data_IF_053458365727
#
_entry.id   IF_053458365727
#
_cell.length_a   1.000
_cell.length_b   1.000
_cell.length_c   1.000
_cell.angle_alpha   90.00
_cell.angle_beta   90.00
_cell.angle_gamma   90.00
#
_symmetry.space_group_name_H-M   'P 1'
#
loop_
_entity.id
_entity.type
_entity.pdbx_description
1 polymer ?
#
# COMPACT_ATOMS: atom_id res chain seq x y z
N UNK A 1 2.89 -6.68 -5.65
CA UNK A 1 3.64 -6.51 -6.97
C UNK A 1 3.52 -5.03 -7.07
N UNK A 2 5.13 -4.60 -7.32
CA UNK A 2 4.71 -3.07 -8.05
C UNK A 2 5.48 -2.80 -9.44
N UNK A 3 4.55 -1.39 -9.87
CA UNK A 3 5.23 -1.28 -11.22
C UNK A 3 5.54 0.43 -11.26
N UNK A 4 6.39 0.97 -12.31
CA UNK A 4 6.95 2.19 -12.37
C UNK A 4 6.04 2.72 -13.82
N UNK A 5 5.86 4.08 -13.75
CA UNK A 5 4.76 4.56 -15.23
C UNK A 5 5.22 6.38 -14.84
N UNK A 6 5.78 6.19 -15.55
CA UNK A 6 7.25 7.79 -15.70
C UNK A 6 7.48 7.89 -13.68
N UNK A 7 6.69 8.98 -13.74
CA UNK A 7 7.15 8.93 -11.94
C UNK A 7 6.33 8.55 -11.18
N UNK A 8 4.91 7.77 -11.62
CA UNK A 8 4.45 7.10 -10.68
C UNK A 8 4.68 6.08 -10.30
N UNK A 9 4.47 5.70 -8.77
CA UNK A 9 4.55 3.79 -8.64
C UNK A 9 3.01 3.51 -8.33
N UNK A 10 2.99 2.45 -8.89
CA UNK A 10 1.80 0.96 -8.66
C UNK A 10 1.80 0.21 -8.09
N UNK A 11 0.89 0.16 -6.84
CA UNK A 11 1.17 -1.04 -5.97
C UNK A 11 0.17 -1.58 -5.87
N UNK A 12 0.11 -3.25 -6.20
CA UNK A 12 -0.79 -4.40 -6.00
C UNK A 12 -0.98 -5.17 -5.03
N UNK A 13 -1.57 -4.80 -4.19
CA UNK A 13 -1.72 -5.48 -3.04
C UNK A 13 -2.99 -6.91 -3.42
N UNK A 14 -2.36 -8.03 -3.49
CA UNK A 14 -3.11 -9.06 -4.63
C UNK A 14 -4.24 -9.65 -3.38
N UNK A 15 -5.05 -10.00 -3.84
CA UNK A 15 -5.63 -11.02 -2.88
C UNK A 15 -6.35 -12.38 -4.00
N UNK A 16 -7.10 -13.47 -3.19
CA UNK A 16 -7.88 -14.05 -3.80
C UNK A 16 -9.23 -13.62 -4.47
N UNK A 17 -9.59 -12.46 -4.94
CA UNK A 17 -11.02 -11.82 -4.97
C UNK A 17 -10.70 -10.08 -4.99
N UNK A 18 -12.02 -9.75 -5.18
CA UNK A 18 -11.84 -8.56 -5.16
C UNK A 18 -11.97 -7.94 -3.83
N UNK A 19 -10.75 -6.64 -3.09
CA UNK A 19 -11.07 -6.34 -2.34
C UNK A 19 -12.38 -5.75 -1.63
N UNK A 20 -12.84 -6.10 -0.23
CA UNK A 20 -13.92 -5.37 0.13
C UNK A 20 -13.95 -3.70 0.94
N UNK A 21 -14.53 -3.62 2.04
CA UNK A 21 -14.31 -2.26 2.42
C UNK A 21 -12.89 -2.34 3.08
N UNK A 22 -12.37 -1.13 2.84
CA UNK A 22 -11.03 -0.66 3.92
C UNK A 22 -11.07 0.67 3.89
N UNK A 23 -10.20 0.86 4.84
CA UNK A 23 -9.77 2.03 5.43
C UNK A 23 -8.25 2.87 5.46
N UNK A 24 -8.44 4.10 4.93
CA UNK A 24 -7.16 4.63 4.88
C UNK A 24 -6.70 5.92 5.88
N UNK A 25 -5.44 6.19 6.03
CA UNK A 25 -5.50 6.94 6.92
C UNK A 25 -3.71 7.58 6.69
N UNK A 26 -3.26 8.71 6.77
CA UNK A 26 -1.95 9.00 7.06
C UNK A 26 -1.43 9.10 8.23
N UNK A 27 0.09 8.97 8.87
CA UNK A 27 0.63 9.32 10.00
C UNK A 27 1.99 10.34 9.63
N UNK A 28 1.99 11.25 10.69
CA UNK A 28 2.93 11.99 10.25
C UNK A 28 4.30 11.42 11.33
N UNK A 29 5.38 11.56 11.18
CA UNK A 29 7.01 10.97 11.94
C UNK A 29 6.94 9.51 12.27
N UNK A 30 7.12 9.11 11.43
CA UNK A 30 7.42 9.01 10.05
C UNK A 30 6.25 9.00 9.29
N UNK A 31 6.61 9.94 8.39
CA UNK A 31 5.25 10.07 7.03
C UNK A 31 4.78 8.67 6.12
N UNK A 32 3.83 8.91 6.59
CA UNK A 32 3.46 7.17 6.17
C UNK A 32 1.75 7.23 5.82
N UNK A 33 1.25 6.28 4.59
CA UNK A 33 0.17 5.71 4.03
C UNK A 33 -0.20 4.75 5.04
N UNK A 34 -1.44 4.15 5.54
CA UNK A 34 -1.22 3.01 6.58
C UNK A 34 -2.84 3.07 5.52
N UNK A 35 -3.34 1.75 4.90
CA UNK A 35 -4.28 0.97 4.52
C UNK A 35 -4.44 -0.61 5.17
N UNK A 36 -6.08 -0.17 6.01
CA UNK A 36 -6.40 -1.50 6.87
C UNK A 36 -7.59 -2.21 5.96
N UNK A 37 -7.28 -3.38 5.96
CA UNK A 37 -7.96 -4.46 4.87
C UNK A 37 -8.63 -5.53 6.04
N UNK A 38 -9.87 -5.21 6.87
CA UNK A 38 -10.96 -5.91 7.19
C UNK A 38 -10.71 -7.50 6.71
N UNK A 39 -10.89 -8.48 7.67
CA UNK A 39 -11.20 -9.96 7.37
C UNK A 39 -10.11 -10.45 6.38
N UNK A 40 -9.24 -9.79 5.99
CA UNK A 40 -7.98 -10.81 5.31
C UNK A 40 -7.19 -11.08 6.20
N UNK A 41 -6.15 -11.79 5.60
CA UNK A 41 -4.94 -12.29 6.41
C UNK A 41 -3.94 -12.65 5.52
N UNK A 42 -2.61 -11.66 5.83
CA UNK A 42 -1.61 -12.28 5.51
C UNK A 42 -1.60 -13.57 5.00
N UNK A 43 -1.12 -13.89 3.25
CA UNK A 43 -0.48 -14.60 2.95
C UNK A 43 0.85 -14.63 2.15
N UNK A 44 1.36 -13.90 2.34
CA UNK A 44 3.20 -13.89 1.83
C UNK A 44 3.84 -14.00 3.08
N UNK A 45 5.36 -14.93 2.25
CA UNK A 45 6.25 -14.96 3.41
C UNK A 45 7.14 -14.04 3.50
N UNK A 46 6.89 -12.87 2.42
CA UNK A 46 8.10 -11.41 2.76
C UNK A 46 6.73 -10.33 3.17
N UNK A 47 6.59 -9.78 4.36
CA UNK A 47 6.18 -8.62 4.58
C UNK A 47 7.04 -7.10 4.49
N UNK A 48 8.15 -7.03 4.12
CA UNK A 48 8.95 -5.75 3.88
C UNK A 48 9.42 -5.83 2.08
N UNK A 49 8.75 -4.59 1.36
CA UNK A 49 8.95 -4.67 -0.36
C UNK A 49 9.90 -3.51 -0.09
N UNK A 50 11.47 -2.94 -0.73
CA UNK A 50 11.99 -1.95 -0.82
C UNK A 50 11.59 -1.32 -1.91
N UNK A 51 11.11 -0.12 -2.47
CA UNK A 51 10.75 0.28 -3.42
C UNK A 51 11.52 1.59 -4.29
N UNK A 52 11.91 2.20 -3.32
CA UNK A 52 13.16 3.24 -3.63
C UNK A 52 12.94 4.82 -4.60
N UNK A 53 11.77 4.55 -4.88
CA UNK A 53 11.39 5.37 -6.29
C UNK A 53 10.53 6.04 -5.87
N UNK A 54 10.52 7.77 -6.89
CA UNK A 54 9.36 8.68 -6.82
C UNK A 54 8.67 8.98 -5.08
N UNK A 55 9.70 9.00 -4.32
CA UNK A 55 9.77 9.18 -2.42
C UNK A 55 8.98 8.48 -1.99
N UNK A 56 8.51 7.30 -2.58
CA UNK A 56 8.63 5.71 -1.64
C UNK A 56 9.51 5.14 -1.57
N UNK A 57 9.62 5.05 -0.09
CA UNK A 57 10.58 4.12 0.76
C UNK A 57 10.67 2.97 0.73
N UNK A 58 9.50 2.63 1.29
CA UNK A 58 9.15 0.51 1.03
C UNK A 58 7.96 0.81 1.23
N UNK A 59 7.39 -0.59 0.94
CA UNK A 59 6.02 -1.09 1.85
C UNK A 59 6.46 -2.13 2.20
N UNK A 60 5.60 -2.33 3.69
CA UNK A 60 5.00 -3.19 4.81
C UNK A 60 3.65 -3.74 4.75
N UNK A 61 3.53 -5.36 4.56
CA UNK A 61 2.57 -5.93 5.12
C UNK A 61 2.45 -6.54 6.75
N UNK A 62 1.25 -6.29 7.52
CA UNK A 62 1.78 -7.21 8.68
C UNK A 62 0.26 -7.25 8.99
N UNK A 63 -0.08 -8.60 9.92
CA UNK A 63 -1.12 -8.98 10.61
C UNK A 63 -1.67 -7.81 11.68
N UNK A 64 -2.85 -7.51 11.63
CA UNK A 64 -3.42 -6.91 12.92
C UNK A 64 -4.67 -7.65 13.47
N UNK A 65 -5.05 -7.42 14.50
CA UNK A 65 -6.16 -7.85 15.37
C UNK A 65 -7.50 -7.73 14.21
N UNK A 66 -7.72 -9.12 13.35
CA UNK A 66 -8.96 -8.81 12.63
C UNK A 66 -8.92 -8.23 11.21
N UNK A 67 -7.18 -8.25 10.78
CA UNK A 67 -6.98 -7.00 9.82
C UNK A 67 -6.05 -7.40 9.17
N UNK A 68 -5.13 -7.55 7.67
CA UNK A 68 -4.40 -7.09 7.45
C UNK A 68 -4.40 -5.34 7.44
N UNK A 69 -2.64 -5.03 7.83
CA UNK A 69 -2.36 -3.57 7.65
C UNK A 69 -1.04 -3.52 6.57
N UNK A 70 -1.38 -2.82 5.51
CA UNK A 70 -0.33 -2.25 4.85
C UNK A 70 0.18 -0.99 4.91
N UNK A 71 1.53 -0.67 5.00
CA UNK A 71 2.30 0.63 5.46
C UNK A 71 3.24 0.80 4.06
N UNK A 72 2.65 2.07 3.74
CA UNK A 72 3.82 2.23 2.72
C UNK A 72 4.66 4.04 3.20
N UNK A 73 6.08 3.69 3.69
CA UNK A 73 6.60 4.56 4.12
C UNK A 73 7.69 5.65 3.29
N UNK A 74 6.82 6.80 3.22
CA UNK A 74 7.59 8.11 2.80
C UNK A 74 9.07 8.62 3.42
N UNK A 75 10.17 9.37 2.53
CA UNK A 75 11.36 9.31 3.29
C UNK A 75 10.71 11.16 3.29
N UNK A 76 9.96 11.46 2.19
CA UNK A 76 9.18 13.17 2.43
C UNK A 76 7.88 13.17 2.52
N UNK A 77 7.50 14.51 1.93
CA UNK A 77 5.71 14.52 1.69
C UNK A 77 5.31 13.12 1.49
N UNK A 78 4.15 13.15 1.72
CA UNK A 78 2.97 11.86 1.36
C UNK A 78 2.68 12.57 -0.02
N UNK A 79 2.83 11.51 -0.81
CA UNK A 79 2.51 11.85 -2.31
C UNK A 79 1.16 12.10 -2.74
N UNK A 80 0.54 12.38 -3.70
CA UNK A 80 -1.06 12.50 -4.13
C UNK A 80 -1.19 10.64 -4.51
N UNK A 81 -2.48 10.45 -3.86
CA UNK A 81 -2.81 9.26 -3.49
C UNK A 81 -3.92 8.51 -4.49
N UNK A 82 -4.25 7.72 -4.69
CA UNK A 82 -5.43 6.77 -5.60
C UNK A 82 -5.57 5.59 -5.33
N UNK A 83 -7.13 4.90 -5.25
CA UNK A 83 -7.30 3.20 -4.92
C UNK A 83 -8.01 3.43 -6.06
N UNK A 84 -7.76 1.84 -6.44
CA UNK A 84 -8.90 1.02 -7.75
C UNK A 84 -9.09 -0.20 -7.00
N UNK A 85 -9.93 -0.88 -6.85
CA UNK A 85 -10.73 -1.97 -7.12
C UNK A 85 -10.10 -2.96 -8.07
N UNK A 86 -9.55 -4.02 -8.27
CA UNK A 86 -9.58 -4.77 -9.54
C UNK A 86 -9.90 -6.68 -9.00
N UNK A 87 -10.12 -7.09 -10.06
CA UNK A 87 -10.80 -8.88 -9.81
C UNK A 87 -9.13 -9.17 -8.99
N UNK A 88 -8.05 -9.02 -8.84
CA UNK A 88 -7.11 -9.57 -8.31
C UNK A 88 -6.67 -8.75 -6.73
N UNK A 89 -7.19 -8.27 -6.27
CA UNK A 89 -7.35 -6.96 -5.43
C UNK A 89 -7.31 -5.46 -5.44
N UNK A 90 -6.31 -4.60 -4.84
CA UNK A 90 -6.39 -3.49 -4.54
C UNK A 90 -5.26 -2.69 -5.34
N UNK A 91 -4.94 -1.61 -6.27
CA UNK A 91 -4.17 -1.12 -6.79
C UNK A 91 -4.12 0.51 -6.15
N UNK A 92 -3.31 0.87 -5.35
CA UNK A 92 -2.90 1.68 -4.92
C UNK A 92 -1.51 2.97 -5.54
N UNK A 93 -2.28 3.82 -6.58
CA UNK A 93 -1.36 4.82 -7.69
C UNK A 93 -0.93 5.90 -6.98
N UNK A 94 0.56 6.21 -6.69
CA UNK A 94 1.13 7.47 -5.95
C UNK A 94 2.18 7.99 -7.01
N UNK A 95 1.29 9.45 -6.89
CA UNK A 95 2.24 9.96 -7.58
C UNK A 95 2.80 11.33 -6.78
N UNK A 96 4.02 11.51 -7.00
CA UNK A 96 5.23 12.38 -6.49
C UNK A 96 4.28 13.84 -6.36
N UNK A 97 4.31 14.77 -5.78
CA UNK A 97 4.41 16.21 -6.18
C UNK A 97 4.97 16.60 -7.45
#
# INVERSE_FOLDING_TARGET
MYRFSGSKVQILIKTNGVVGNYHDFTLDQPNRLVIDLPGLKEASVKDRFAIGHSGVQRVRLGAHPGKTRVVIDFPGPIPAYSFSRVKQGLVITLSPP
#
